data_IF_063658104208
#
_entry.id   IF_063658104208
#
_cell.length_a   1.000
_cell.length_b   1.000
_cell.length_c   1.000
_cell.angle_alpha   90.00
_cell.angle_beta   90.00
_cell.angle_gamma   90.00
#
_symmetry.space_group_name_H-M   'P 1'
#
loop_
_entity.id
_entity.type
_entity.pdbx_description
1 polymer ?
#
# COMPACT_ATOMS: atom_id res chain seq x y z
N UNK A 1 6.36 2.88 26.69
CA UNK A 1 5.23 2.73 26.16
C UNK A 1 4.06 1.95 26.97
N UNK A 2 2.74 2.48 27.28
CA UNK A 2 2.03 1.49 28.13
C UNK A 2 1.68 0.23 27.54
N UNK A 3 1.78 -0.15 26.46
CA UNK A 3 1.92 -1.63 26.15
C UNK A 3 2.72 -2.33 26.67
N UNK A 4 4.16 -2.11 26.38
CA UNK A 4 5.34 -2.87 27.08
C UNK A 4 5.03 -3.73 28.81
N UNK A 5 4.34 -2.74 29.14
CA UNK A 5 3.67 -3.48 30.83
C UNK A 5 3.09 -4.75 30.39
N UNK A 6 2.09 -4.64 29.82
CA UNK A 6 1.13 -5.50 29.65
C UNK A 6 1.99 -6.95 28.80
N UNK A 7 2.78 -6.47 27.89
CA UNK A 7 3.59 -7.53 27.08
C UNK A 7 3.98 -8.77 27.84
N UNK A 8 4.71 -8.30 29.20
CA UNK A 8 5.23 -8.83 29.88
C UNK A 8 4.57 -9.38 31.25
N UNK A 9 3.30 -9.31 31.18
CA UNK A 9 2.50 -10.04 31.80
C UNK A 9 2.10 -11.36 31.84
N UNK A 10 2.36 -12.28 30.32
CA UNK A 10 2.42 -13.76 29.79
C UNK A 10 3.73 -14.47 30.08
N UNK A 11 3.74 -15.17 30.67
CA UNK A 11 5.04 -15.88 31.31
C UNK A 11 6.02 -16.51 29.77
N UNK A 12 6.84 -17.25 29.24
CA UNK A 12 7.46 -17.41 28.61
C UNK A 12 7.10 -19.06 28.21
N UNK A 13 6.70 -19.41 29.42
CA UNK A 13 6.33 -20.85 29.63
C UNK A 13 5.38 -21.13 29.09
N UNK A 14 4.39 -20.04 28.91
CA UNK A 14 3.12 -20.05 27.87
C UNK A 14 2.68 -19.98 26.76
N UNK A 15 4.30 -20.11 26.13
CA UNK A 15 3.89 -19.52 24.68
C UNK A 15 5.46 -20.44 23.68
N UNK A 16 4.04 -20.97 23.08
CA UNK A 16 5.25 -22.37 22.20
C UNK A 16 6.00 -21.04 20.92
N UNK A 17 5.27 -20.46 20.26
CA UNK A 17 5.99 -19.74 19.03
C UNK A 17 5.45 -18.70 19.23
N UNK A 18 5.76 -17.45 18.50
CA UNK A 18 5.79 -16.16 18.29
C UNK A 18 5.89 -15.58 16.84
N UNK A 19 4.80 -15.50 16.21
CA UNK A 19 4.90 -14.65 14.73
C UNK A 19 4.66 -13.95 14.69
N UNK A 20 5.78 -13.03 13.81
CA UNK A 20 5.82 -11.61 13.97
C UNK A 20 5.61 -10.93 12.18
N UNK A 21 4.31 -10.50 11.85
CA UNK A 21 4.24 -9.99 10.86
C UNK A 21 4.99 -8.24 10.28
N UNK A 22 5.57 -8.62 9.47
CA UNK A 22 5.56 -6.76 9.12
C UNK A 22 7.30 -7.22 9.63
N UNK A 23 7.96 -7.94 9.82
CA UNK A 23 9.22 -8.25 10.56
C UNK A 23 10.69 -7.26 10.13
N UNK A 24 10.10 -6.67 9.14
CA UNK A 24 11.44 -5.66 9.00
C UNK A 24 11.16 -4.31 9.55
N UNK A 25 10.12 -4.13 10.34
CA UNK A 25 9.90 -2.87 11.88
C UNK A 25 10.77 -3.44 12.79
N UNK A 26 11.49 -4.69 13.05
CA UNK A 26 12.12 -5.71 13.66
C UNK A 26 12.85 -4.40 14.71
N UNK A 27 13.72 -3.38 14.11
CA UNK A 27 14.39 -2.83 15.01
C UNK A 27 13.66 -1.14 15.52
N UNK A 28 12.20 -1.55 15.89
CA UNK A 28 11.69 -1.13 16.45
C UNK A 28 12.05 -1.42 17.72
N UNK A 29 12.00 -0.31 19.13
CA UNK A 29 11.60 -0.50 20.16
C UNK A 29 10.91 -1.48 21.01
N UNK A 30 9.71 -1.75 20.61
CA UNK A 30 8.77 -2.38 20.39
C UNK A 30 9.37 -3.81 20.47
N UNK A 31 9.53 -3.81 19.33
CA UNK A 31 9.88 -5.56 18.89
C UNK A 31 11.19 -5.97 19.59
N UNK A 32 12.05 -5.30 19.70
CA UNK A 32 13.43 -5.54 20.48
C UNK A 32 12.90 -5.82 22.23
N UNK A 33 11.86 -5.45 22.51
CA UNK A 33 11.28 -5.71 23.89
C UNK A 33 10.85 -7.04 24.08
N UNK A 34 10.19 -7.24 23.20
CA UNK A 34 9.40 -8.78 22.85
C UNK A 34 10.30 -9.59 22.76
N UNK A 35 11.41 -9.17 21.77
CA UNK A 35 12.63 -10.20 21.34
C UNK A 35 13.05 -10.26 22.88
N UNK A 36 13.89 -9.66 23.67
CA UNK A 36 14.39 -9.77 24.49
C UNK A 36 13.67 -10.10 25.78
N UNK A 37 12.49 -10.09 26.03
CA UNK A 37 11.92 -10.67 27.14
C UNK A 37 11.30 -12.55 27.13
N UNK A 38 11.15 -12.38 25.49
CA UNK A 38 11.03 -13.75 24.89
C UNK A 38 12.23 -14.55 24.42
N UNK A 39 13.38 -14.42 24.92
CA UNK A 39 14.08 -14.77 24.09
C UNK A 39 14.50 -16.43 23.92
N UNK A 40 14.00 -17.33 24.19
CA UNK A 40 13.90 -18.72 24.41
C UNK A 40 12.76 -19.62 23.68
N UNK A 41 11.97 -18.41 23.44
CA UNK A 41 10.52 -18.75 22.48
C UNK A 41 11.25 -18.90 20.91
N UNK A 42 10.38 -19.85 20.41
CA UNK A 42 10.56 -19.73 19.05
C UNK A 42 9.86 -18.49 18.15
N UNK A 43 10.53 -18.20 17.25
CA UNK A 43 10.02 -16.95 16.55
C UNK A 43 9.92 -17.30 15.39
N UNK A 44 9.17 -16.86 14.82
CA UNK A 44 8.87 -16.76 12.82
C UNK A 44 8.08 -15.28 12.40
N UNK A 45 9.13 -15.04 11.64
CA UNK A 45 9.19 -14.08 11.07
C UNK A 45 8.34 -14.00 9.60
N UNK A 46 7.44 -13.59 9.70
CA UNK A 46 7.16 -12.90 8.12
C UNK A 46 6.95 -11.56 7.47
N UNK A 47 7.50 -11.22 6.26
CA UNK A 47 7.62 -9.84 5.68
C UNK A 47 7.89 -10.03 4.38
N UNK A 48 7.06 -9.38 3.37
CA UNK A 48 7.11 -8.91 1.95
C UNK A 48 8.77 -8.76 2.04
N UNK A 49 9.02 -8.23 2.44
CA UNK A 49 10.45 -6.91 2.24
C UNK A 49 12.04 -7.27 2.79
N UNK A 50 12.54 -8.67 3.37
CA UNK A 50 13.17 -9.20 4.24
C UNK A 50 14.71 -8.46 4.28
N UNK A 51 14.93 -6.97 3.62
CA UNK A 51 15.70 -5.88 3.73
C UNK A 51 15.28 -5.11 4.64
N UNK A 52 16.20 -4.51 5.39
CA UNK A 52 16.17 -3.92 6.69
C UNK A 52 15.90 -2.30 5.96
N UNK A 53 15.90 -1.17 6.30
CA UNK A 53 16.02 -0.09 5.91
C UNK A 53 17.47 0.40 6.03
N UNK A 54 18.19 -0.09 7.16
CA UNK A 54 19.91 -0.17 7.28
C UNK A 54 20.56 -0.60 6.48
N UNK A 55 20.04 -1.48 5.57
CA UNK A 55 20.55 -2.56 4.51
C UNK A 55 21.41 -3.88 5.16
N UNK A 56 20.62 -4.02 6.52
CA UNK A 56 21.33 -5.28 7.54
C UNK A 56 20.38 -5.82 6.87
N UNK A 57 20.93 -7.23 7.30
CA UNK A 57 20.22 -8.54 6.86
C UNK A 57 19.27 -8.86 8.61
N UNK A 58 18.22 -9.65 8.53
CA UNK A 58 17.49 -10.12 9.13
C UNK A 58 18.25 -11.08 10.20
N UNK A 59 18.74 -11.48 11.32
CA UNK A 59 19.39 -12.33 12.09
C UNK A 59 18.15 -13.38 12.04
N UNK A 60 18.23 -14.01 10.88
CA UNK A 60 16.88 -14.99 10.74
C UNK A 60 17.57 -16.19 9.94
N UNK A 61 16.88 -17.33 9.55
CA UNK A 61 17.09 -18.49 8.73
C UNK A 61 16.18 -17.96 7.54
N UNK A 62 16.25 -17.91 6.60
CA UNK A 62 15.10 -18.51 5.77
C UNK A 62 14.31 -19.49 5.61
N UNK A 63 13.17 -19.77 5.96
CA UNK A 63 12.76 -20.99 6.06
C UNK A 63 12.02 -21.11 4.71
N UNK A 64 11.66 -19.98 3.78
CA UNK A 64 10.65 -20.09 3.00
C UNK A 64 10.44 -19.02 1.97
N UNK A 65 10.56 -18.79 0.99
CA UNK A 65 10.15 -17.64 0.10
C UNK A 65 9.02 -18.20 -0.85
N UNK A 66 8.20 -17.34 -1.30
CA UNK A 66 6.83 -17.14 -2.30
C UNK A 66 7.39 -15.82 -3.01
N UNK A 67 7.86 -15.99 -4.18
CA UNK A 67 8.34 -15.13 -4.89
C UNK A 67 7.78 -14.01 -5.73
N UNK A 68 7.87 -13.36 -6.29
CA UNK A 68 6.69 -12.27 -6.92
C UNK A 68 6.50 -12.91 -8.22
N UNK A 69 7.52 -13.10 -8.50
CA UNK A 69 7.30 -14.23 -10.03
C UNK A 69 6.18 -15.22 -9.35
N UNK A 70 6.46 -16.13 -9.00
CA UNK A 70 5.64 -16.96 -8.66
C UNK A 70 3.85 -16.66 -8.18
N UNK A 71 3.85 -15.80 -7.54
CA UNK A 71 2.39 -14.60 -7.26
C UNK A 71 2.07 -14.49 -8.62
N UNK A 72 2.98 -14.01 -9.56
CA UNK A 72 2.45 -13.48 -11.14
C UNK A 72 1.85 -14.79 -11.64
N UNK A 73 2.94 -15.46 -11.88
CA UNK A 73 2.52 -17.12 -12.35
C UNK A 73 1.49 -17.58 -11.79
N UNK A 74 0.90 -17.95 -10.89
CA UNK A 74 -0.11 -18.43 -9.90
C UNK A 74 -1.57 -17.93 -9.90
N UNK A 75 -1.42 -16.22 -10.64
CA UNK A 75 -2.61 -15.34 -11.23
C UNK A 75 -2.79 -14.67 -9.76
N UNK A 76 -2.22 -15.03 -8.45
CA UNK A 76 -2.57 -14.11 -7.27
C UNK A 76 -2.18 -12.72 -7.36
N UNK A 77 -1.46 -12.51 -8.40
CA UNK A 77 -0.88 -11.18 -8.65
C UNK A 77 -1.32 -10.55 -10.19
N UNK A 78 -2.08 -9.74 -10.63
CA UNK A 78 -2.32 -8.99 -12.28
C UNK A 78 -1.16 -8.02 -12.61
N UNK A 79 -0.81 -7.67 -13.92
CA UNK A 79 -0.47 -6.46 -14.46
C UNK A 79 -1.17 -5.39 -14.18
N UNK A 80 -0.04 -4.16 -13.87
CA UNK A 80 -0.50 -2.83 -13.74
C UNK A 80 -0.17 -2.07 -14.96
N UNK A 81 -1.03 -1.43 -15.17
CA UNK A 81 -1.51 -0.42 -16.64
C UNK A 81 -0.70 1.02 -16.10
N UNK A 82 0.39 1.67 -16.41
CA UNK A 82 0.60 2.98 -15.86
C UNK A 82 0.07 3.60 -17.19
N UNK A 83 -0.44 4.72 -16.40
CA UNK A 83 -1.24 5.71 -17.05
C UNK A 83 -0.54 7.50 -16.18
N UNK A 84 0.70 7.54 -16.97
CA UNK A 84 1.57 8.43 -17.08
C UNK A 84 1.21 10.19 -17.18
N UNK A 85 1.21 10.92 -16.43
CA UNK A 85 0.50 12.14 -16.75
C UNK A 85 1.81 13.02 -16.54
N UNK A 86 2.01 14.21 -17.57
CA UNK A 86 2.80 14.71 -17.94
C UNK A 86 1.99 16.66 -17.01
N UNK A 87 2.78 16.48 -15.66
CA UNK A 87 2.45 17.48 -15.09
C UNK A 87 3.69 18.63 -14.95
N UNK A 88 3.31 19.80 -14.91
CA UNK A 88 4.44 20.69 -14.58
C UNK A 88 4.96 20.79 -12.94
N UNK A 89 5.58 21.56 -12.61
CA UNK A 89 5.92 21.42 -11.26
C UNK A 89 4.99 21.78 -10.31
N UNK A 90 4.35 22.80 -10.47
CA UNK A 90 2.68 23.18 -10.01
C UNK A 90 2.19 22.12 -9.55
N UNK A 91 1.86 21.88 -8.28
CA UNK A 91 1.62 20.71 -7.38
C UNK A 91 -0.24 21.19 -7.61
N UNK A 92 -0.91 22.25 -7.94
CA UNK A 92 -2.18 22.39 -8.49
C UNK A 92 -2.67 21.88 -9.51
N UNK A 93 -1.91 22.66 -10.57
CA UNK A 93 -1.65 21.60 -11.70
C UNK A 93 -1.99 20.53 -11.59
N UNK A 94 -0.84 19.69 -11.33
CA UNK A 94 -0.60 18.27 -11.54
C UNK A 94 -1.85 17.82 -11.07
N UNK A 95 -2.37 18.27 -9.51
CA UNK A 95 -3.12 17.73 -8.71
C UNK A 95 -4.83 17.91 -9.68
N UNK A 96 -5.00 18.51 -10.49
CA UNK A 96 -5.75 19.15 -11.45
C UNK A 96 -5.46 18.03 -12.56
N UNK A 97 -5.05 17.48 -13.19
CA UNK A 97 -4.57 16.96 -14.38
C UNK A 97 -4.87 15.45 -13.70
N UNK A 98 -3.94 15.03 -12.63
CA UNK A 98 -4.60 13.68 -11.82
C UNK A 98 -5.98 13.46 -11.46
N UNK A 99 -6.51 14.05 -10.90
CA UNK A 99 -7.81 14.04 -10.57
C UNK A 99 -9.05 13.72 -12.15
N UNK A 100 -8.62 15.04 -13.14
CA UNK A 100 -9.51 14.19 -14.64
C UNK A 100 -9.14 13.37 -15.25
N UNK A 101 -8.02 12.76 -14.74
CA UNK A 101 -7.77 11.62 -15.31
C UNK A 101 -8.09 10.72 -14.32
N UNK A 102 -7.95 10.62 -13.33
CA UNK A 102 -8.58 9.37 -12.38
C UNK A 102 -10.20 9.03 -12.43
N UNK A 103 -11.01 10.42 -12.80
CA UNK A 103 -12.27 10.44 -13.04
C UNK A 103 -12.50 9.43 -14.19
N UNK A 104 -11.84 10.01 -15.57
CA UNK A 104 -12.31 9.46 -16.75
C UNK A 104 -11.80 8.17 -16.20
N UNK A 105 -10.84 7.40 -16.06
CA UNK A 105 -10.00 5.78 -15.67
C UNK A 105 -11.33 5.23 -15.13
N UNK A 106 -11.61 5.88 -13.70
CA UNK A 106 -12.71 5.58 -13.07
C UNK A 106 -13.93 5.22 -13.66
N UNK A 107 -14.69 5.69 -14.09
CA UNK A 107 -16.23 5.82 -15.07
C UNK A 107 -15.92 4.81 -16.13
N UNK A 108 -14.71 5.12 -17.26
CA UNK A 108 -14.08 4.03 -17.94
C UNK A 108 -14.63 2.33 -17.60
N UNK A 109 -13.42 2.17 -16.41
CA UNK A 109 -13.67 1.35 -15.76
C UNK A 109 -14.79 0.45 -14.71
N UNK A 110 -15.54 1.20 -14.17
CA UNK A 110 -16.56 0.95 -13.82
C UNK A 110 -18.01 0.52 -14.45
N UNK A 111 -18.04 0.62 -15.71
CA UNK A 111 -18.67 0.30 -16.83
C UNK A 111 -18.68 -1.04 -16.86
N UNK A 112 -17.46 -2.20 -16.81
CA UNK A 112 -17.06 -3.61 -17.15
C UNK A 112 -16.85 -4.19 -16.15
N UNK A 113 -16.73 -3.40 -14.82
CA UNK A 113 -16.21 -4.11 -13.13
C UNK A 113 -16.98 -3.64 -12.29
N UNK A 114 -17.42 -4.10 -10.94
CA UNK A 114 -17.25 -3.32 -9.74
C UNK A 114 -15.37 -2.67 -9.61
N UNK A 115 -15.22 -1.60 -9.37
CA UNK A 115 -14.00 -1.50 -8.71
C UNK A 115 -13.70 -0.19 -7.78
N UNK A 116 -12.74 -0.19 -6.98
CA UNK A 116 -12.83 1.13 -6.08
C UNK A 116 -11.28 1.43 -6.88
N UNK A 117 -11.29 3.16 -6.23
CA UNK A 117 -9.97 3.79 -5.88
C UNK A 117 -8.89 4.05 -4.75
N UNK A 118 -7.99 4.33 -5.26
CA UNK A 118 -7.42 4.38 -4.15
C UNK A 118 -6.20 5.88 -4.63
N UNK A 119 -6.32 6.93 -3.31
CA UNK A 119 -5.33 8.12 -4.24
C UNK A 119 -4.89 8.31 -2.55
N UNK A 120 -3.37 8.90 -2.87
CA UNK A 120 -2.38 8.62 -2.04
C UNK A 120 -1.63 10.13 -1.81
N UNK A 121 -1.77 10.44 -1.17
CA UNK A 121 -0.74 11.72 -0.67
C UNK A 121 -0.17 11.41 0.54
N UNK A 122 0.80 12.55 1.43
CA UNK A 122 2.14 12.41 1.93
C UNK A 122 1.59 13.47 3.22
N UNK A 123 0.70 14.20 3.03
CA UNK A 123 0.26 14.93 4.07
C UNK A 123 -1.27 15.11 4.31
N UNK A 124 -1.89 15.69 5.51
CA UNK A 124 -3.38 15.71 5.58
C UNK A 124 -3.66 16.41 5.22
N UNK A 125 -3.29 17.79 5.45
CA UNK A 125 -3.77 18.87 4.55
C UNK A 125 -4.04 19.20 3.35
N UNK A 126 -3.18 18.30 2.35
CA UNK A 126 -2.97 18.00 0.61
C UNK A 126 -3.93 16.91 1.05
N UNK A 127 -4.79 16.40 1.58
CA UNK A 127 -5.77 15.13 1.49
C UNK A 127 -6.95 15.90 1.69
N UNK A 128 -7.15 16.73 2.51
CA UNK A 128 -8.36 17.53 3.13
C UNK A 128 -8.77 18.52 1.51
N UNK A 129 -7.86 19.28 0.89
CA UNK A 129 -7.65 19.76 -0.47
C UNK A 129 -8.18 19.10 -1.46
N UNK A 130 -7.54 17.55 -1.79
CA UNK A 130 -7.68 16.38 -2.40
C UNK A 130 -9.39 16.05 -2.30
N UNK A 131 -9.84 16.08 -1.01
CA UNK A 131 -11.36 15.19 -0.35
C UNK A 131 -12.33 16.51 -1.63
N UNK A 132 -12.36 17.64 -1.36
CA UNK A 132 -13.11 18.65 -1.36
C UNK A 132 -13.20 18.82 -3.51
N UNK A 133 -11.74 18.84 -4.16
CA UNK A 133 -11.81 18.19 -5.56
C UNK A 133 -12.60 17.21 -6.08
N UNK A 134 -11.80 15.94 -5.20
CA UNK A 134 -12.53 14.67 -5.98
C UNK A 134 -13.81 14.85 -5.79
N UNK A 135 -14.51 15.30 -4.63
CA UNK A 135 -16.32 15.30 -4.49
C UNK A 135 -16.66 16.14 -5.48
N UNK A 136 -15.86 17.36 -5.95
CA UNK A 136 -16.44 18.47 -6.65
C UNK A 136 -16.24 18.06 -8.44
N UNK A 137 -15.20 17.04 -8.84
CA UNK A 137 -15.39 16.06 -9.47
C UNK A 137 -16.48 15.24 -10.12
N UNK A 138 -17.01 14.67 -8.95
CA UNK A 138 -17.93 13.93 -8.86
C UNK A 138 -17.84 12.27 -8.25
N UNK A 139 -16.04 12.13 -7.53
CA UNK A 139 -15.77 10.84 -7.30
C UNK A 139 -16.58 11.05 -5.97
N UNK A 140 -16.68 10.07 -5.17
CA UNK A 140 -17.58 10.29 -3.73
C UNK A 140 -16.29 9.46 -2.64
N UNK A 141 -15.68 10.29 -2.12
CA UNK A 141 -14.56 9.34 -1.54
C UNK A 141 -13.71 9.69 -0.19
N UNK A 142 -13.40 9.50 0.44
CA UNK A 142 -12.95 10.41 2.27
C UNK A 142 -11.93 9.56 2.54
N UNK A 143 -11.24 10.48 3.77
CA UNK A 143 -9.79 10.48 3.74
C UNK A 143 -9.41 9.50 4.82
N UNK A 144 -8.33 8.61 4.72
CA UNK A 144 -8.09 7.72 6.13
C UNK A 144 -6.42 8.05 6.39
N UNK A 145 -6.08 8.27 7.62
CA UNK A 145 -5.43 9.08 8.49
C UNK A 145 -4.42 8.47 9.50
N UNK A 146 -3.20 8.49 9.81
CA UNK A 146 -3.17 8.03 11.45
C UNK A 146 -3.55 9.08 12.74
N UNK A 147 -3.69 10.29 12.48
CA UNK A 147 -4.20 11.47 13.26
C UNK A 147 -5.50 11.03 13.46
N UNK A 148 -6.34 10.51 12.76
CA UNK A 148 -7.97 10.12 12.68
C UNK A 148 -8.35 8.77 13.37
N UNK A 149 -9.39 8.81 14.62
CA UNK A 149 -9.87 7.66 15.62
C UNK A 149 -9.96 6.16 14.61
N UNK A 150 -9.68 5.43 14.96
CA UNK A 150 -9.52 4.10 14.07
C UNK A 150 -11.24 3.64 13.69
N UNK A 151 -12.21 3.74 14.74
CA UNK A 151 -13.34 3.57 14.12
C UNK A 151 -14.04 4.64 13.10
N UNK A 152 -13.50 5.60 13.02
CA UNK A 152 -13.44 6.50 11.47
C UNK A 152 -12.74 6.04 10.22
N UNK A 153 -11.98 5.67 10.44
CA UNK A 153 -10.73 4.86 9.55
C UNK A 153 -11.48 3.75 9.04
N UNK A 154 -11.85 2.69 9.62
CA UNK A 154 -12.67 1.37 9.93
C UNK A 154 -14.25 1.85 9.09
N UNK A 155 -14.77 2.59 9.55
CA UNK A 155 -15.82 3.58 8.73
C UNK A 155 -15.97 3.72 7.48
N UNK A 156 -14.90 4.58 6.80
CA UNK A 156 -14.75 4.46 5.43
C UNK A 156 -14.21 3.58 4.76
N UNK A 157 -13.59 2.59 5.65
CA UNK A 157 -13.32 0.99 4.72
C UNK A 157 -14.39 0.53 4.19
N UNK A 158 -15.05 0.36 5.53
CA UNK A 158 -16.75 -0.04 5.39
C UNK A 158 -17.07 0.03 4.27
N UNK A 159 -17.79 1.70 4.12
CA UNK A 159 -18.26 2.62 2.81
C UNK A 159 -17.84 2.11 1.51
N UNK A 160 -16.50 1.62 1.25
CA UNK A 160 -15.83 1.84 0.68
C UNK A 160 -16.11 0.21 -0.15
N UNK A 161 -16.23 -0.49 0.90
CA UNK A 161 -16.44 -2.31 0.90
C UNK A 161 -18.23 -2.37 0.63
N UNK A 162 -19.08 -1.79 0.67
CA UNK A 162 -20.17 -1.73 0.49
C UNK A 162 -20.62 -0.66 -0.41
N UNK A 163 -20.16 0.11 -1.23
CA UNK A 163 -20.10 0.73 -2.76
C UNK A 163 -20.69 2.40 -2.17
N UNK A 164 -21.15 2.27 -1.22
CA UNK A 164 -20.88 3.67 -0.61
C UNK A 164 -20.36 4.97 -1.29
N UNK A 165 -18.91 4.31 -1.18
CA UNK A 165 -17.53 5.24 -1.43
C UNK A 165 -17.21 4.68 -2.68
N UNK A 166 -16.83 5.71 -3.80
CA UNK A 166 -16.18 5.19 -4.91
C UNK A 166 -14.46 4.76 -4.56
N UNK A 167 -14.12 5.05 -3.36
CA UNK A 167 -12.80 4.97 -3.00
C UNK A 167 -12.34 5.94 -1.80
N UNK A 168 -10.95 5.59 -1.73
CA UNK A 168 -10.55 6.85 -0.31
C UNK A 168 -9.41 6.88 -0.75
N UNK A 169 -9.26 8.13 0.41
CA UNK A 169 -7.81 8.83 -0.02
C UNK A 169 -6.84 8.83 1.36
N UNK A 170 -5.89 8.07 0.74
CA UNK A 170 -4.50 7.76 1.96
C UNK A 170 -3.60 8.97 1.96
N UNK A 171 -3.17 9.29 3.62
CA UNK A 171 -2.45 9.88 3.56
C UNK A 171 -1.38 8.77 4.40
N UNK A 172 -0.25 9.01 3.63
CA UNK A 172 1.41 8.26 3.64
C UNK A 172 0.74 6.33 4.03
N UNK A 173 1.47 5.73 5.36
CA UNK A 173 1.25 4.61 5.39
C UNK A 173 -0.16 3.91 5.80
N UNK A 174 -1.03 5.20 6.41
CA UNK A 174 -2.68 4.89 7.07
C UNK A 174 -3.38 4.06 6.04
N UNK A 175 -2.99 3.24 4.92
CA UNK A 175 -3.97 2.36 4.47
C UNK A 175 -2.85 1.24 4.81
N UNK A 176 -1.89 0.75 5.90
CA UNK A 176 -1.13 -0.33 5.77
C UNK A 176 -2.35 -1.29 6.66
N UNK A 177 -1.92 -2.38 6.33
CA UNK A 177 -3.49 -3.09 6.84
C UNK A 177 -4.80 -3.22 6.79
N UNK A 178 -5.61 -2.00 5.56
CA UNK A 178 -6.55 -1.97 4.93
C UNK A 178 -6.31 -3.15 4.07
N UNK A 179 -7.66 -3.82 4.17
CA UNK A 179 -8.46 -4.73 3.13
C UNK A 179 -9.22 -3.79 2.48
N UNK A 180 -9.14 -3.34 1.09
CA UNK A 180 -9.66 -2.72 0.44
C UNK A 180 -10.32 -3.52 -0.74
N UNK A 181 -11.87 -4.10 -1.03
CA UNK A 181 -12.24 -4.64 -1.69
C UNK A 181 -11.98 -3.93 -3.32
N UNK A 182 -12.11 -4.45 -4.41
CA UNK A 182 -12.29 -4.35 -5.11
C UNK A 182 -11.02 -3.21 -5.68
N UNK A 183 -10.28 -3.03 -5.29
CA UNK A 183 -8.98 -2.04 -5.38
C UNK A 183 -8.11 -2.24 -6.90
N UNK A 184 -8.77 -1.44 -7.71
CA UNK A 184 -8.26 -1.57 -9.42
C UNK A 184 -7.42 -0.44 -9.71
N UNK A 185 -7.69 0.90 -8.95
CA UNK A 185 -7.13 1.99 -9.50
C UNK A 185 -6.26 2.95 -8.54
N UNK A 186 -5.14 3.27 -8.80
CA UNK A 186 -4.58 3.59 -7.73
C UNK A 186 -3.88 5.61 -8.57
N UNK A 187 -4.04 6.40 -7.36
CA UNK A 187 -3.33 7.36 -8.21
C UNK A 187 -2.56 8.54 -7.06
N UNK A 188 -1.58 8.50 -7.33
CA UNK A 188 -0.46 8.79 -6.99
C UNK A 188 0.12 10.17 -6.62
N UNK A 189 -0.67 11.33 -6.14
CA UNK A 189 -0.41 12.99 -5.63
C UNK A 189 1.02 13.08 -4.67
N UNK A 190 1.82 11.98 -4.33
CA UNK A 190 2.86 11.37 -3.86
C UNK A 190 3.20 10.60 -3.43
N UNK A 191 4.85 10.36 -4.38
CA UNK A 191 5.11 9.51 -4.73
C UNK A 191 5.81 8.63 -3.58
N UNK A 192 5.58 7.38 -3.05
CA UNK A 192 6.19 6.87 -2.37
C UNK A 192 7.99 7.07 -2.34
N UNK A 193 8.34 7.23 -1.00
CA UNK A 193 10.09 7.54 -1.00
C UNK A 193 10.72 6.57 -0.92
N UNK A 194 10.34 5.36 -0.59
CA UNK A 194 11.37 4.08 0.03
C UNK A 194 10.99 2.58 -1.27
N UNK A 195 11.28 1.99 -1.37
CA UNK A 195 11.00 0.31 -2.30
C UNK A 195 9.95 -0.42 -1.57
N UNK A 196 10.20 -0.81 -0.29
CA UNK A 196 9.09 -1.17 0.65
C UNK A 196 7.82 -0.48 0.36
N UNK A 197 7.57 0.67 0.71
CA UNK A 197 6.53 1.16 0.59
C UNK A 197 5.49 1.40 -0.91
N UNK A 198 6.78 1.45 -2.24
CA UNK A 198 6.55 0.93 -3.32
C UNK A 198 5.74 0.11 -3.49
N UNK A 199 6.41 -1.33 -2.80
CA UNK A 199 6.07 -2.71 -3.37
C UNK A 199 4.60 -2.72 -3.12
N UNK A 200 3.91 -2.58 -1.25
CA UNK A 200 3.46 -2.61 -0.51
C UNK A 200 2.36 -2.02 -1.35
N UNK A 201 2.57 -0.86 -1.77
CA UNK A 201 1.24 -0.16 -2.75
C UNK A 201 0.95 -1.20 -3.76
N UNK A 202 1.69 -1.13 -4.96
CA UNK A 202 1.84 -1.43 -5.50
C UNK A 202 0.63 -3.34 -5.35
N UNK A 203 1.58 -4.13 -5.14
CA UNK A 203 1.16 -5.18 -4.15
C UNK A 203 -1.06 -5.02 -3.04
N UNK A 204 -1.47 -4.16 -3.06
CA UNK A 204 -2.73 -3.69 -2.92
C UNK A 204 -3.16 -3.54 -4.36
N UNK A 205 -2.95 -3.10 -5.49
CA UNK A 205 -3.48 -2.79 -6.49
C UNK A 205 -3.32 -3.86 -7.36
N UNK A 206 -2.07 -4.98 -7.40
CA UNK A 206 -2.45 -5.56 -8.21
C UNK A 206 -2.65 -7.32 -7.93
N UNK A 207 -3.68 -7.27 -7.10
CA UNK A 207 -4.58 -8.60 -6.35
C UNK A 207 -5.28 -8.72 -7.45
N UNK A 208 -5.08 -10.29 -7.60
CA UNK A 208 -6.87 -10.24 -8.72
C UNK A 208 -7.38 -10.89 -7.88
N UNK A 209 -8.74 -10.16 -7.75
CA UNK A 209 -9.97 -10.06 -7.57
C UNK A 209 -10.88 -11.38 -8.32
N UNK A 210 -11.91 -12.26 -7.67
CA UNK A 210 -12.32 -12.91 -8.54
C UNK A 210 -13.77 -12.41 -9.74
N UNK A 211 -13.71 -11.08 -8.83
CA UNK A 211 -15.22 -10.61 -9.68
C UNK A 211 -13.98 -9.52 -10.03
N UNK A 212 -12.87 -9.74 -10.77
CA UNK A 212 -12.80 -8.24 -11.54
C UNK A 212 -11.59 -9.12 -12.06
N UNK A 213 -11.99 -8.39 -13.80
CA UNK A 213 -11.02 -8.72 -15.10
C UNK A 213 -9.94 -7.70 -14.79
N UNK A 214 -9.17 -7.63 -16.15
CA UNK A 214 -8.33 -6.95 -16.66
C UNK A 214 -7.43 -6.71 -15.45
N UNK A 215 -5.82 -5.46 -16.10
CA UNK A 215 -4.94 -4.61 -15.37
C UNK A 215 -4.70 -3.93 -14.41
N UNK A 216 -4.78 -3.97 -13.01
CA UNK A 216 -4.89 -2.60 -12.43
C UNK A 216 -4.32 -1.56 -12.84
N UNK A 217 -4.83 -0.66 -12.35
CA UNK A 217 -3.98 1.14 -13.00
C UNK A 217 -3.41 2.02 -12.07
N UNK A 218 -2.45 2.56 -12.53
CA UNK A 218 -1.61 3.48 -11.93
C UNK A 218 -1.43 4.50 -12.43
N UNK A 219 -1.70 5.74 -11.88
CA UNK A 219 -1.93 7.04 -12.14
C UNK A 219 -1.05 8.00 -11.61
N UNK A 220 -0.13 8.04 -12.03
CA UNK A 220 1.37 9.19 -11.36
C UNK A 220 1.74 9.92 -12.28
N UNK A 221 2.43 11.32 -11.87
CA UNK A 221 3.14 12.68 -12.62
C UNK A 221 4.24 11.14 -12.95
N UNK A 222 4.53 11.42 -14.30
CA UNK A 222 5.80 10.60 -15.35
C UNK A 222 7.13 10.54 -14.56
N UNK A 223 7.27 11.95 -14.31
CA UNK A 223 8.55 12.81 -13.06
C UNK A 223 8.84 12.32 -12.32
N UNK A 224 7.46 12.35 -11.26
CA UNK A 224 8.11 11.94 -10.27
C UNK A 224 8.48 10.45 -9.65
N UNK A 225 7.64 9.93 -10.81
CA UNK A 225 7.86 8.51 -10.18
C UNK A 225 9.40 7.63 -11.10
N UNK A 226 9.35 8.04 -12.00
CA UNK A 226 10.80 7.55 -13.03
C UNK A 226 11.97 7.07 -11.92
N UNK A 227 12.32 8.24 -10.74
CA UNK A 227 13.49 7.39 -9.63
C UNK A 227 12.91 6.22 -9.34
N UNK A 228 11.82 5.99 -8.77
CA UNK A 228 11.52 5.10 -7.55
C UNK A 228 11.44 4.12 -8.59
N UNK A 229 10.92 3.83 -9.49
CA UNK A 229 10.19 2.44 -10.30
C UNK A 229 11.35 1.97 -10.97
N UNK A 230 12.33 2.92 -11.30
CA UNK A 230 13.91 2.30 -11.79
C UNK A 230 14.65 1.70 -10.65
N UNK A 231 14.05 2.38 -9.30
CA UNK A 231 14.72 1.13 -8.12
C UNK A 231 14.07 0.19 -7.97
N UNK A 232 12.86 -0.24 -8.19
CA UNK A 232 11.88 -1.22 -7.96
C UNK A 232 12.28 -2.41 -9.13
N UNK A 233 12.68 -1.83 -10.38
CA UNK A 233 12.89 -2.76 -11.40
C UNK A 233 14.56 -3.41 -11.17
N UNK A 234 15.38 -2.51 -10.61
CA UNK A 234 17.02 -3.42 -9.65
C UNK A 234 16.46 -4.05 -8.99
N UNK A 235 15.32 -4.23 -8.08
CA UNK A 235 14.95 -4.48 -6.76
C UNK A 235 14.59 -6.26 -7.15
N UNK A 236 14.07 -5.94 -8.25
CA UNK A 236 13.57 -8.05 -8.73
C UNK A 236 12.94 -7.49 -9.68
N UNK A 237 13.24 -7.94 -11.18
CA UNK A 237 13.39 -8.57 -12.44
C UNK A 237 11.32 -8.62 -13.09
N UNK A 238 10.49 -8.99 -12.19
CA UNK A 238 9.64 -9.68 -12.04
C UNK A 238 8.63 -8.38 -12.23
N UNK A 239 9.26 -6.89 -11.64
CA UNK A 239 8.38 -5.84 -11.93
C UNK A 239 8.51 -5.27 -13.10
N UNK A 240 9.28 -5.51 -13.86
CA UNK A 240 9.01 -5.02 -15.40
C UNK A 240 7.80 -5.93 -16.17
N UNK A 241 7.55 -7.19 -15.84
CA UNK A 241 6.17 -7.34 -15.94
C UNK A 241 5.07 -7.37 -15.51
N UNK A 242 5.30 -7.17 -14.26
CA UNK A 242 3.91 -6.72 -13.86
C UNK A 242 3.64 -5.17 -14.10
N UNK A 243 4.45 -4.31 -14.09
CA UNK A 243 4.65 -2.90 -14.52
C UNK A 243 4.70 -2.45 -15.80
N UNK A 244 4.82 -3.14 -17.09
CA UNK A 244 5.70 -3.23 -18.36
C UNK A 244 5.83 -1.51 -18.75
N UNK A 245 5.04 -0.36 -18.53
CA UNK A 245 5.59 0.50 -19.27
C UNK A 245 5.50 1.73 -18.49
N UNK A 246 6.04 1.39 -17.37
CA UNK A 246 6.62 2.60 -16.10
C UNK A 246 8.22 3.69 -16.85
N UNK A 247 8.80 3.04 -17.53
CA UNK A 247 10.04 3.51 -18.02
C UNK A 247 10.02 3.91 -19.66
#
# INVERSE_FOLDING_TARGET
SPYYKKVSAIPDELIDAIFMDEAHHEAAPTWKAINTYYKNVKRIFLTATPFRRDRKKMEAKLIYHYSLKQAFEDGILRPVDFFGVKAGLDTYESDSILIETAKKVFIEQKKHNPVSIMIRTDRIHHAEHLLERYKSSGLNVDIVHSDREDRDNIRVVKEVKDGILDGLISVGMASEGLDIPLLKIAVLHATPKSIPYTIQFLGRISRQPQEQSGNAILIANKDEVKGEVSRLYYSDETWAKLVPKLI
#
